data_IF_097655423276
#
_entry.id   IF_097655423276
#
_cell.length_a   1.000
_cell.length_b   1.000
_cell.length_c   1.000
_cell.angle_alpha   90.00
_cell.angle_beta   90.00
_cell.angle_gamma   90.00
#
_symmetry.space_group_name_H-M   'P 1'
#
loop_
_entity.id
_entity.type
_entity.pdbx_description
1 polymer ?
#
# COMPACT_ATOMS: atom_id res chain seq x y z
N UNK A 1 -21.59 -12.37 -9.57
CA UNK A 1 -20.45 -11.21 -9.60
C UNK A 1 -21.13 -9.55 -9.85
N UNK A 2 -21.09 -8.78 -9.01
CA UNK A 2 -21.75 -7.80 -9.21
C UNK A 2 -21.13 -6.76 -10.28
N UNK A 3 -21.51 -6.29 -11.73
CA UNK A 3 -21.25 -5.82 -12.62
C UNK A 3 -21.08 -3.92 -12.72
N UNK A 4 -20.03 -3.49 -11.77
CA UNK A 4 -20.30 -2.04 -11.47
C UNK A 4 -20.01 -1.10 -13.20
N UNK A 5 -19.40 -2.02 -13.90
CA UNK A 5 -19.03 -1.06 -15.07
C UNK A 5 -17.91 -1.11 -15.49
N UNK A 6 -17.75 0.17 -16.45
CA UNK A 6 -16.19 0.38 -16.36
C UNK A 6 -15.38 1.84 -15.35
N UNK A 7 -14.38 1.77 -15.30
CA UNK A 7 -13.41 2.81 -14.59
C UNK A 7 -13.27 4.09 -15.51
N UNK A 8 -14.17 4.44 -15.46
CA UNK A 8 -13.97 6.19 -16.56
C UNK A 8 -14.85 7.18 -16.48
N UNK A 9 -15.15 7.44 -15.13
CA UNK A 9 -15.70 8.64 -14.71
C UNK A 9 -14.21 9.63 -13.87
N UNK A 10 -14.05 10.50 -14.70
CA UNK A 10 -12.68 11.37 -14.60
C UNK A 10 -12.45 12.56 -13.41
N UNK A 11 -12.35 12.73 -12.18
CA UNK A 11 -12.24 13.54 -11.26
C UNK A 11 -12.09 14.63 -12.25
N UNK A 12 -12.95 15.76 -11.93
CA UNK A 12 -11.92 16.84 -12.16
C UNK A 12 -11.15 17.83 -11.48
N UNK A 13 -10.95 17.37 -10.98
CA UNK A 13 -9.89 18.14 -9.65
C UNK A 13 -8.39 17.32 -9.52
N UNK A 14 -8.55 15.95 -9.79
CA UNK A 14 -6.92 14.99 -9.79
C UNK A 14 -7.40 14.19 -10.70
N UNK A 15 -7.71 14.37 -11.72
CA UNK A 15 -8.16 13.49 -12.74
C UNK A 15 -7.95 11.48 -12.33
N UNK A 16 -8.04 11.52 -10.96
CA UNK A 16 -8.71 10.17 -10.59
C UNK A 16 -9.95 9.38 -11.47
N UNK A 17 -9.83 8.30 -12.03
CA UNK A 17 -11.02 7.56 -12.70
C UNK A 17 -11.26 6.97 -11.76
N UNK A 18 -13.34 6.72 -11.65
CA UNK A 18 -14.10 6.39 -10.90
C UNK A 18 -15.05 5.85 -11.79
N UNK A 19 -16.19 4.61 -10.66
CA UNK A 19 -17.24 4.16 -10.90
C UNK A 19 -17.84 5.23 -11.20
N UNK A 20 -18.81 5.52 -11.48
CA UNK A 20 -20.07 6.13 -11.40
C UNK A 20 -20.96 6.16 -10.37
N UNK A 21 -20.66 5.15 -9.48
CA UNK A 21 -21.96 4.68 -8.51
C UNK A 21 -21.11 5.21 -7.35
N UNK A 22 -19.56 5.44 -7.35
CA UNK A 22 -19.02 5.64 -6.50
C UNK A 22 -19.03 7.37 -6.04
N UNK A 23 -19.75 7.61 -6.87
CA UNK A 23 -20.25 9.37 -6.73
C UNK A 23 -20.64 9.73 -5.54
N UNK A 24 -20.56 10.64 -4.87
CA UNK A 24 -21.28 11.45 -3.60
C UNK A 24 -22.56 11.36 -3.79
N UNK A 25 -23.70 11.06 -2.81
CA UNK A 25 -25.51 10.65 -3.15
C UNK A 25 -25.90 12.25 -3.34
N UNK A 26 -25.30 13.19 -2.79
CA UNK A 26 -25.91 14.47 -3.41
C UNK A 26 -25.48 14.90 -4.61
N UNK A 27 -24.55 14.62 -5.51
CA UNK A 27 -23.81 14.73 -6.71
C UNK A 27 -24.96 14.00 -7.70
N UNK A 28 -25.06 14.79 -9.02
CA UNK A 28 -25.55 14.36 -9.91
C UNK A 28 -25.48 13.22 -11.15
N UNK A 29 -26.00 12.42 -11.86
CA UNK A 29 -25.45 11.59 -12.70
C UNK A 29 -24.66 12.17 -14.34
N UNK A 30 -25.01 13.67 -14.33
CA UNK A 30 -24.51 14.39 -15.21
C UNK A 30 -23.10 15.03 -15.07
N UNK A 31 -23.21 15.47 -13.62
CA UNK A 31 -22.08 15.75 -12.79
C UNK A 31 -21.32 15.56 -11.95
N UNK A 32 -21.10 14.49 -11.98
CA UNK A 32 -20.57 13.63 -10.69
C UNK A 32 -19.12 14.16 -9.91
N UNK A 33 -19.38 13.86 -8.38
CA UNK A 33 -18.40 14.54 -7.89
C UNK A 33 -18.35 13.35 -6.72
N UNK A 34 -16.50 13.48 -6.13
CA UNK A 34 -16.10 12.28 -5.17
C UNK A 34 -15.07 13.16 -4.46
N UNK A 35 -15.39 12.34 -3.24
CA UNK A 35 -14.67 13.17 -2.30
C UNK A 35 -13.37 11.88 -1.69
N UNK A 36 -13.45 10.70 -2.16
CA UNK A 36 -12.61 9.49 -1.46
C UNK A 36 -10.96 10.31 -2.11
N UNK A 37 -10.97 10.62 -3.69
CA UNK A 37 -9.84 10.42 -4.21
C UNK A 37 -9.55 11.80 -3.68
N UNK A 38 -9.78 13.24 -3.75
CA UNK A 38 -8.69 14.50 -3.51
C UNK A 38 -9.44 15.46 -2.06
N UNK A 39 -10.87 15.03 -2.18
CA UNK A 39 -12.11 15.66 -1.44
C UNK A 39 -12.20 17.41 -1.53
N UNK A 40 -12.77 16.71 -2.78
CA UNK A 40 -13.30 18.31 -3.49
C UNK A 40 -12.13 18.85 -4.54
N UNK A 41 -10.87 18.14 -4.63
CA UNK A 41 -9.63 19.48 -4.68
C UNK A 41 -9.10 19.71 -3.54
N UNK A 42 -9.61 20.09 -2.26
CA UNK A 42 -9.02 20.40 -0.82
C UNK A 42 -7.50 19.59 -0.45
N UNK A 43 -7.46 18.18 -1.17
CA UNK A 43 -5.73 17.79 -1.10
C UNK A 43 -5.79 17.28 -2.37
N UNK A 44 -4.20 18.02 -2.34
CA UNK A 44 -3.55 17.82 -3.31
C UNK A 44 -2.67 16.26 -3.52
N UNK A 45 -3.48 15.90 -3.96
CA UNK A 45 -2.17 14.19 -4.19
C UNK A 45 -1.04 14.61 -5.07
N UNK A 46 0.18 14.24 -4.45
CA UNK A 46 1.34 14.27 -5.05
C UNK A 46 0.86 12.75 -6.34
N UNK A 47 1.57 13.21 -7.28
CA UNK A 47 1.88 12.13 -8.64
C UNK A 47 2.80 10.94 -7.97
N UNK A 48 2.65 9.61 -8.44
CA UNK A 48 3.56 8.62 -7.85
C UNK A 48 4.84 8.72 -8.95
N UNK A 49 5.67 8.76 -8.60
CA UNK A 49 7.09 8.84 -8.96
C UNK A 49 7.23 7.49 -10.00
N UNK A 50 6.98 7.72 -11.57
CA UNK A 50 7.18 7.16 -12.72
C UNK A 50 7.93 5.03 -11.96
N UNK A 51 7.73 4.52 -12.27
CA UNK A 51 8.23 3.00 -12.03
C UNK A 51 9.56 3.01 -12.57
N UNK A 52 10.94 1.96 -12.32
CA UNK A 52 11.66 2.25 -12.81
C UNK A 52 11.66 1.39 -14.36
N UNK A 53 12.43 1.54 -15.27
CA UNK A 53 12.26 0.96 -16.95
C UNK A 53 11.92 -0.49 -16.58
N UNK A 54 12.65 -1.11 -16.06
CA UNK A 54 12.66 -2.60 -15.61
C UNK A 54 11.17 -2.73 -15.59
N UNK A 55 10.62 -2.56 -14.64
CA UNK A 55 9.13 -2.83 -14.18
C UNK A 55 7.96 -1.83 -15.19
N UNK A 56 8.40 -0.92 -16.32
CA UNK A 56 7.40 -0.93 -17.27
C UNK A 56 7.22 -1.96 -18.43
N UNK A 57 8.86 -2.22 -18.52
CA UNK A 57 9.75 -3.37 -19.65
C UNK A 57 8.19 -4.79 -19.02
N UNK A 58 8.70 -4.99 -17.70
CA UNK A 58 7.68 -5.92 -17.56
C UNK A 58 6.34 -6.17 -17.30
N UNK A 59 5.79 -4.92 -17.56
CA UNK A 59 4.42 -4.65 -17.53
C UNK A 59 3.79 -4.49 -18.79
N UNK A 60 4.72 -3.83 -19.63
CA UNK A 60 4.16 -4.08 -20.99
C UNK A 60 4.43 -4.78 -21.68
N UNK A 61 5.43 -5.86 -21.59
CA UNK A 61 6.22 -7.02 -22.11
C UNK A 61 5.15 -7.58 -22.47
N UNK A 62 4.88 -8.53 -23.92
CA UNK A 62 4.31 -9.78 -24.04
C UNK A 62 4.85 -11.17 -24.51
N UNK A 63 5.96 -11.00 -24.03
CA UNK A 63 6.94 -11.73 -24.09
C UNK A 63 6.82 -13.22 -22.82
N UNK A 64 7.14 -14.39 -22.78
CA UNK A 64 6.67 -15.31 -21.69
C UNK A 64 7.08 -14.53 -19.72
N UNK A 65 8.57 -14.07 -20.02
CA UNK A 65 8.62 -13.36 -18.82
C UNK A 65 7.47 -12.33 -18.51
N UNK A 66 7.24 -11.39 -19.52
CA UNK A 66 6.06 -10.34 -18.69
C UNK A 66 4.86 -11.44 -18.67
N UNK A 67 4.71 -11.43 -19.33
CA UNK A 67 3.05 -12.84 -19.20
C UNK A 67 3.16 -13.18 -17.57
N UNK A 68 4.40 -14.12 -17.47
CA UNK A 68 4.35 -14.95 -15.76
C UNK A 68 4.75 -13.41 -14.82
N UNK A 69 5.54 -12.26 -15.20
CA UNK A 69 5.00 -11.22 -14.21
C UNK A 69 3.88 -10.78 -14.34
N UNK A 70 3.06 -10.69 -15.06
CA UNK A 70 1.52 -10.20 -14.85
C UNK A 70 0.41 -11.26 -14.23
N UNK A 71 0.67 -12.61 -14.84
CA UNK A 71 -0.07 -13.93 -14.14
C UNK A 71 0.58 -13.98 -12.50
N UNK A 72 1.47 -13.70 -11.99
CA UNK A 72 1.92 -13.99 -10.68
C UNK A 72 1.95 -12.56 -10.12
N UNK A 73 1.63 -11.65 -10.41
CA UNK A 73 2.25 -10.39 -9.78
C UNK A 73 1.55 -9.89 -8.44
N UNK A 74 0.16 -10.56 -8.21
CA UNK A 74 0.15 -10.69 -6.62
C UNK A 74 0.80 -11.20 -5.69
N UNK A 75 1.42 -12.07 -6.30
CA UNK A 75 2.50 -12.83 -5.64
C UNK A 75 3.83 -12.44 -5.51
N UNK A 76 3.97 -11.44 -6.33
CA UNK A 76 5.33 -10.66 -6.29
C UNK A 76 5.08 -9.65 -5.28
N UNK A 77 3.75 -9.00 -5.35
CA UNK A 77 3.38 -8.07 -4.71
C UNK A 77 3.59 -9.04 -2.85
N UNK A 78 2.59 -10.01 -2.35
CA UNK A 78 3.18 -10.48 -1.45
C UNK A 78 3.98 -10.49 -0.49
N UNK A 79 5.03 -11.20 -1.79
CA UNK A 79 6.10 -11.53 -1.15
C UNK A 79 7.26 -10.10 -0.35
N UNK A 80 6.99 -9.16 -1.13
CA UNK A 80 7.51 -7.75 -0.71
C UNK A 80 6.30 -6.98 0.22
N UNK A 81 4.99 -7.61 0.70
CA UNK A 81 4.09 -7.05 1.74
C UNK A 81 4.43 -7.38 2.79
N UNK A 82 5.11 -8.24 2.88
CA UNK A 82 5.66 -8.41 4.27
C UNK A 82 7.11 -7.93 4.96
N UNK A 83 6.77 -6.65 5.92
CA UNK A 83 7.61 -5.77 6.46
C UNK A 83 7.49 -6.20 7.98
N UNK A 84 8.93 -6.64 8.18
CA UNK A 84 9.20 -6.94 10.01
C UNK A 84 9.15 -5.78 10.02
N UNK A 85 9.10 -5.40 11.37
CA UNK A 85 8.60 -4.22 12.01
C UNK A 85 9.67 -4.06 13.71
N UNK A 86 10.82 -3.45 13.05
CA UNK A 86 11.94 -2.94 14.33
C UNK A 86 11.28 -2.09 14.86
N UNK A 87 10.90 -1.49 15.90
CA UNK A 87 10.78 -0.19 16.88
C UNK A 87 10.80 -0.26 18.14
N UNK A 88 11.95 1.01 18.43
CA UNK A 88 11.79 1.17 19.32
C UNK A 88 10.42 1.36 20.85
N UNK A 89 9.99 -0.06 21.47
CA UNK A 89 8.95 0.44 22.29
C UNK A 89 9.40 1.05 23.78
N UNK A 90 8.49 1.92 23.36
CA UNK A 90 8.57 2.81 24.63
C UNK A 90 8.24 1.96 25.59
N UNK A 91 9.12 1.89 27.00
CA UNK A 91 8.68 0.73 28.18
C UNK A 91 7.01 1.67 28.92
N UNK A 92 6.14 0.77 29.02
CA UNK A 92 5.07 1.18 29.98
C UNK A 92 5.45 1.65 31.38
N UNK A 93 6.23 1.97 31.89
CA UNK A 93 6.72 2.41 32.86
C UNK A 93 7.38 4.04 32.80
N UNK A 94 7.73 4.29 31.45
CA UNK A 94 8.20 5.68 30.79
C UNK A 94 6.56 6.18 30.39
N UNK A 95 5.45 5.57 30.54
CA UNK A 95 4.33 6.05 30.20
C UNK A 95 2.97 6.36 31.52
N UNK A 96 3.60 5.83 32.30
CA UNK A 96 3.09 5.41 33.54
C UNK A 96 3.16 6.95 34.87
N UNK A 97 4.10 7.55 34.31
CA UNK A 97 4.57 9.03 34.96
C UNK A 97 2.91 10.00 34.74
N UNK A 98 2.22 9.88 33.81
CA UNK A 98 1.08 10.30 32.90
C UNK A 98 -0.24 10.56 33.01
N UNK A 99 -0.34 9.07 32.89
CA UNK A 99 -2.09 8.43 32.88
C UNK A 99 -2.24 7.20 33.79
N UNK A 100 -2.57 7.85 34.79
CA UNK A 100 -3.76 7.26 35.62
C UNK A 100 -4.99 7.05 35.35
N UNK A 101 -5.59 6.27 34.42
CA UNK A 101 -6.50 5.86 34.64
C UNK A 101 -6.33 4.50 33.18
N UNK A 102 -7.11 3.47 33.19
CA UNK A 102 -7.09 2.23 32.60
C UNK A 102 -7.37 2.07 31.27
N UNK A 103 -6.85 3.03 30.09
CA UNK A 103 -7.01 3.03 28.67
C UNK A 103 -6.31 1.79 28.14
N UNK A 104 -6.45 1.50 26.70
CA UNK A 104 -5.84 0.17 25.94
C UNK A 104 -4.30 0.37 25.90
N UNK A 105 -3.61 -0.54 26.06
CA UNK A 105 -2.50 -0.19 26.09
C UNK A 105 -1.72 -0.19 24.36
N UNK A 106 -2.11 0.75 23.83
CA UNK A 106 -1.92 1.05 22.36
C UNK A 106 -0.19 1.12 22.59
N UNK A 107 0.81 0.54 22.09
CA UNK A 107 2.06 0.60 21.80
C UNK A 107 2.29 1.87 21.11
N UNK A 108 3.24 2.74 20.88
CA UNK A 108 3.69 4.21 20.53
C UNK A 108 4.71 4.24 19.64
N UNK A 109 5.03 4.31 18.29
CA UNK A 109 6.19 4.37 17.67
C UNK A 109 6.45 6.04 17.54
N UNK A 110 7.46 6.04 18.49
CA UNK A 110 8.55 7.23 17.74
C UNK A 110 9.29 7.15 16.48
N UNK A 111 8.89 7.76 15.40
CA UNK A 111 10.27 7.54 14.36
C UNK A 111 8.94 6.76 13.31
N UNK A 112 10.55 6.35 12.88
CA UNK A 112 9.99 5.64 11.02
C UNK A 112 9.76 3.85 11.18
N UNK A 113 8.50 3.31 10.72
CA UNK A 113 8.74 2.07 9.98
C UNK A 113 9.78 1.45 8.78
N UNK A 114 10.32 0.75 9.18
CA UNK A 114 11.37 0.47 8.06
C UNK A 114 10.96 -1.25 8.38
N UNK A 115 11.31 -1.36 6.85
CA UNK A 115 11.39 -2.46 5.85
C UNK A 115 12.39 -3.44 6.37
N UNK A 116 12.86 -4.19 7.00
CA UNK A 116 13.81 -5.27 7.44
C UNK A 116 14.14 -6.00 6.27
N UNK A 117 14.38 -6.50 4.95
CA UNK A 117 14.55 -7.67 4.21
C UNK A 117 15.53 -8.51 4.32
N UNK A 118 15.94 -9.92 4.74
CA UNK A 118 17.10 -10.41 4.52
C UNK A 118 17.66 -10.24 2.52
N UNK A 119 18.77 -11.16 2.71
CA UNK A 119 19.19 -10.86 1.00
C UNK A 119 18.27 -12.51 0.72
N UNK A 120 17.54 -12.19 -0.75
CA UNK A 120 16.52 -12.71 -1.30
C UNK A 120 17.31 -14.50 -2.35
N UNK A 121 18.74 -14.57 -1.99
CA UNK A 121 19.23 -15.25 -2.73
C UNK A 121 20.17 -15.29 -1.21
N UNK A 122 20.23 -17.37 -1.29
CA UNK A 122 21.77 -17.83 -0.01
C UNK A 122 23.14 -17.79 -0.62
N UNK A 123 23.62 -17.16 0.16
CA UNK A 123 25.39 -17.59 0.22
C UNK A 123 25.45 -18.94 -1.00
N UNK A 124 26.86 -19.09 -1.54
CA UNK A 124 27.45 -20.17 -2.15
C UNK A 124 27.39 -20.77 -0.87
N UNK A 125 27.08 -22.45 -1.21
CA UNK A 125 26.79 -22.86 -0.20
C UNK A 125 26.31 -23.05 1.05
N UNK A 126 24.98 -21.97 1.02
CA UNK A 126 23.94 -22.35 2.44
C UNK A 126 22.83 -22.55 1.49
N UNK A 127 22.17 -23.51 2.61
CA UNK A 127 20.51 -24.03 2.18
C UNK A 127 19.40 -22.68 1.57
N UNK A 128 18.82 -22.31 0.99
CA UNK A 128 17.92 -21.13 0.60
C UNK A 128 17.08 -21.27 2.29
N UNK A 129 16.52 -20.48 3.09
CA UNK A 129 16.04 -20.58 4.67
C UNK A 129 14.52 -19.36 3.82
N UNK A 130 13.80 -19.20 4.72
CA UNK A 130 12.61 -18.76 4.57
C UNK A 130 12.65 -17.49 5.70
N UNK A 131 12.48 -16.29 5.25
CA UNK A 131 12.69 -14.78 5.98
C UNK A 131 11.15 -15.09 7.25
N UNK A 132 12.11 -15.20 8.50
CA UNK A 132 11.62 -16.15 9.35
C UNK A 132 10.88 -14.82 10.15
N UNK A 133 9.35 -14.73 10.30
CA UNK A 133 8.58 -13.49 10.99
C UNK A 133 9.25 -13.42 12.78
N UNK A 134 9.67 -12.49 13.21
CA UNK A 134 9.65 -12.34 14.61
C UNK A 134 8.69 -11.64 15.18
N UNK A 135 8.01 -12.13 15.79
CA UNK A 135 6.74 -11.23 16.27
C UNK A 135 6.59 -11.63 18.10
N UNK A 136 7.16 -10.24 18.38
CA UNK A 136 7.77 -10.56 20.36
C UNK A 136 6.15 -9.87 20.93
#
# INVERSE_FOLDING_TARGET
PLNLGRMDKECSHCHALHWIDERQETSSMRNPSWELCCKQGSVQLQLLPDPSEYLKDLLECTDSQGRHFKDNLCQYNAAFAFTSLECDIVSAEERNANNSRGGLNAFQIHDALCHLQGTLIPYDGSEPSYAQLYIY
#
